data_IF_584628121218
#
_entry.id   IF_584628121218
#
_cell.length_a   1.000
_cell.length_b   1.000
_cell.length_c   1.000
_cell.angle_alpha   90.00
_cell.angle_beta   90.00
_cell.angle_gamma   90.00
#
_symmetry.space_group_name_H-M   'P 1'
#
loop_
_entity.id
_entity.type
_entity.pdbx_description
1 polymer ?
#
# COMPACT_ATOMS: atom_id res chain seq x y z
N UNK A 1 16.58 18.16 13.39
CA UNK A 1 15.76 17.63 12.54
C UNK A 1 15.96 16.04 12.38
N UNK A 2 17.16 15.48 13.07
CA UNK A 2 17.41 14.21 13.05
C UNK A 2 16.99 13.70 14.19
N UNK A 3 16.88 14.20 15.39
CA UNK A 3 15.93 13.27 16.08
C UNK A 3 14.28 13.16 15.96
N UNK A 4 13.61 13.39 15.46
CA UNK A 4 12.46 13.45 14.59
C UNK A 4 12.12 12.01 14.24
N UNK A 5 13.80 12.24 13.05
CA UNK A 5 13.28 10.48 12.14
C UNK A 5 13.86 9.64 13.14
N UNK A 6 14.54 9.58 14.02
CA UNK A 6 14.76 8.57 14.98
C UNK A 6 13.52 8.37 16.03
N UNK A 7 12.62 8.80 16.18
CA UNK A 7 11.52 8.69 16.57
C UNK A 7 10.62 7.77 15.87
N UNK A 8 10.53 8.45 14.44
CA UNK A 8 9.53 7.91 13.29
C UNK A 8 10.29 6.27 12.95
N UNK A 9 11.53 5.54 12.92
CA UNK A 9 11.50 4.68 13.14
C UNK A 9 11.51 3.92 14.29
N UNK A 10 11.48 4.17 15.48
CA UNK A 10 10.82 3.42 16.65
C UNK A 10 9.51 3.41 16.72
N UNK A 11 8.65 4.21 16.12
CA UNK A 11 7.36 3.96 15.95
C UNK A 11 6.71 3.02 14.99
N UNK A 12 7.85 3.41 13.45
CA UNK A 12 7.90 1.89 12.72
C UNK A 12 8.24 0.55 13.14
N UNK A 13 9.09 0.60 13.83
CA UNK A 13 9.55 -0.55 13.89
C UNK A 13 8.76 -1.15 15.56
N UNK A 14 8.10 -0.42 16.46
CA UNK A 14 6.51 -1.04 17.27
C UNK A 14 5.48 -1.09 16.11
N UNK A 15 5.06 -1.08 14.75
CA UNK A 15 4.50 -1.13 14.34
C UNK A 15 4.78 -2.38 13.16
N UNK A 16 6.17 -2.57 12.80
CA UNK A 16 6.79 -3.86 12.38
C UNK A 16 6.98 -5.09 13.29
N UNK A 17 6.93 -5.12 14.75
CA UNK A 17 7.11 -5.52 15.73
C UNK A 17 5.55 -6.28 16.23
N UNK A 18 4.37 -5.28 15.96
CA UNK A 18 3.28 -5.91 16.08
C UNK A 18 2.70 -6.99 14.78
N UNK A 19 3.80 -6.31 13.80
CA UNK A 19 3.05 -7.32 12.43
C UNK A 19 4.45 -8.94 12.54
N UNK A 20 5.56 -8.81 13.54
CA UNK A 20 6.61 -10.40 13.62
C UNK A 20 6.16 -10.82 14.80
N UNK A 21 4.78 -10.34 15.66
CA UNK A 21 4.38 -11.80 16.54
C UNK A 21 3.12 -12.72 16.20
N UNK A 22 2.62 -12.29 14.67
CA UNK A 22 1.31 -13.09 13.71
C UNK A 22 1.56 -13.54 12.53
N UNK A 23 2.86 -13.78 12.26
CA UNK A 23 3.51 -14.56 11.71
C UNK A 23 2.61 -14.09 10.06
N UNK A 24 3.61 -13.36 9.69
CA UNK A 24 3.23 -12.72 8.11
C UNK A 24 3.75 -13.75 6.82
N UNK A 25 3.13 -14.65 6.36
CA UNK A 25 3.71 -15.18 5.33
C UNK A 25 3.71 -13.86 4.04
N UNK A 26 4.76 -13.75 3.87
CA UNK A 26 4.91 -12.75 2.47
C UNK A 26 4.80 -14.31 1.13
N UNK A 27 3.25 -14.15 0.89
CA UNK A 27 2.44 -14.88 -0.43
C UNK A 27 2.12 -13.82 -1.43
N UNK A 28 3.11 -13.28 -2.26
CA UNK A 28 2.80 -11.79 -2.71
C UNK A 28 4.20 -11.82 -4.02
N UNK A 29 4.73 -12.55 -4.39
CA UNK A 29 5.82 -12.42 -5.35
C UNK A 29 6.27 -14.16 -6.05
N UNK A 30 4.46 -14.54 -6.54
CA UNK A 30 4.69 -15.65 -7.84
C UNK A 30 5.36 -14.79 -9.20
N UNK A 31 6.42 -15.22 -9.00
CA UNK A 31 7.37 -14.56 -10.21
C UNK A 31 9.17 -15.27 -10.18
N UNK A 32 8.69 -16.69 -10.68
CA UNK A 32 10.33 -16.93 -10.80
C UNK A 32 11.40 -16.49 -10.66
N UNK A 33 12.35 -16.41 -10.31
CA UNK A 33 13.68 -15.92 -10.27
C UNK A 33 14.47 -17.06 -9.63
N UNK A 34 14.72 -17.90 -10.41
CA UNK A 34 15.42 -18.77 -10.85
C UNK A 34 16.29 -18.43 -11.83
N UNK A 35 17.82 -18.61 -11.58
CA UNK A 35 18.47 -18.59 -12.70
C UNK A 35 19.41 -17.42 -12.96
N UNK A 36 21.01 -16.67 -13.16
CA UNK A 36 21.75 -16.67 -12.50
C UNK A 36 22.51 -15.38 -13.29
N UNK A 37 22.94 -14.58 -12.21
CA UNK A 37 24.36 -14.07 -12.65
C UNK A 37 25.45 -14.99 -13.82
N UNK A 38 25.30 -14.42 -15.05
CA UNK A 38 26.47 -14.64 -16.21
C UNK A 38 26.64 -14.20 -17.32
N UNK A 39 27.67 -13.43 -17.18
CA UNK A 39 28.12 -12.46 -18.41
C UNK A 39 28.08 -12.79 -19.73
N UNK A 40 28.48 -11.60 -20.96
CA UNK A 40 29.10 -11.88 -22.16
C UNK A 40 28.12 -12.28 -23.54
N UNK A 41 27.55 -11.51 -24.46
CA UNK A 41 28.36 -11.73 -25.90
C UNK A 41 27.45 -11.91 -26.38
N UNK A 42 26.82 -10.73 -27.30
CA UNK A 42 26.75 -10.56 -29.07
C UNK A 42 25.55 -11.18 -29.98
N UNK A 43 25.40 -10.50 -31.09
CA UNK A 43 24.60 -10.63 -32.04
C UNK A 43 23.24 -10.32 -31.91
N UNK A 44 22.75 -9.59 -32.42
CA UNK A 44 21.70 -9.33 -33.30
C UNK A 44 21.82 -8.71 -34.93
N UNK A 45 22.63 -9.55 -36.21
CA UNK A 45 22.81 -9.13 -37.18
C UNK A 45 21.94 -9.55 -37.87
N UNK A 46 21.02 -8.69 -38.59
CA UNK A 46 20.27 -9.06 -39.51
C UNK A 46 20.75 -7.91 -40.79
N UNK A 47 21.41 -8.74 -42.24
CA UNK A 47 21.96 -8.06 -43.14
C UNK A 47 20.98 -8.07 -44.11
N UNK A 48 20.97 -6.97 -44.86
CA UNK A 48 21.04 -6.57 -46.27
C UNK A 48 20.41 -5.33 -46.64
N UNK A 49 20.67 -4.83 -47.55
CA UNK A 49 21.31 -4.76 -48.85
C UNK A 49 21.72 -3.11 -48.98
N UNK A 50 22.83 -3.31 -49.78
CA UNK A 50 23.49 -1.48 -50.45
C UNK A 50 22.88 -1.26 -51.18
N UNK A 51 22.88 -0.15 -51.92
CA UNK A 51 22.92 1.15 -52.84
C UNK A 51 21.20 1.33 -52.83
N UNK A 52 21.40 2.71 -52.09
CA UNK A 52 20.69 4.33 -52.88
C UNK A 52 21.40 4.98 -52.75
N UNK A 53 22.50 5.63 -53.78
CA UNK A 53 22.80 6.88 -53.36
C UNK A 53 22.05 7.61 -54.25
N UNK A 54 21.36 8.55 -53.21
CA UNK A 54 21.22 10.09 -54.04
C UNK A 54 20.49 11.34 -52.71
N UNK A 55 21.60 12.04 -53.25
CA UNK A 55 20.52 13.46 -52.02
C UNK A 55 19.25 13.46 -51.63
N UNK A 56 19.07 13.74 -50.36
CA UNK A 56 18.13 14.05 -49.44
C UNK A 56 18.58 15.23 -48.47
N UNK A 57 18.65 16.51 -48.54
CA UNK A 57 18.74 17.43 -47.86
C UNK A 57 18.89 17.26 -46.36
N UNK A 58 19.73 17.39 -45.43
CA UNK A 58 20.43 17.73 -44.21
C UNK A 58 19.18 18.91 -43.87
N UNK A 59 18.25 18.39 -42.74
CA UNK A 59 17.41 19.49 -41.93
C UNK A 59 17.71 18.86 -41.43
N UNK A 60 18.73 19.54 -40.34
CA UNK A 60 19.31 19.47 -39.18
C UNK A 60 18.68 18.24 -38.02
N UNK A 61 19.53 17.44 -37.55
CA UNK A 61 19.60 16.96 -36.10
C UNK A 61 19.26 17.50 -35.23
N UNK A 62 18.12 17.18 -33.83
CA UNK A 62 17.63 17.76 -33.21
C UNK A 62 19.44 17.51 -32.26
N UNK A 63 20.25 18.58 -32.17
CA UNK A 63 21.62 18.32 -31.24
C UNK A 63 20.60 18.82 -30.14
N UNK A 64 20.89 17.82 -29.23
CA UNK A 64 20.65 17.69 -27.53
C UNK A 64 22.23 18.10 -27.45
N UNK A 65 22.08 19.19 -26.73
CA UNK A 65 23.19 19.76 -26.11
C UNK A 65 22.88 19.57 -24.83
N UNK A 66 24.44 18.50 -24.73
CA UNK A 66 24.55 18.00 -23.45
C UNK A 66 25.54 19.25 -22.74
N UNK A 67 24.75 19.78 -22.15
CA UNK A 67 24.63 21.37 -21.60
C UNK A 67 24.16 21.62 -20.51
N UNK A 68 22.94 21.38 -20.04
CA UNK A 68 22.15 21.59 -19.01
C UNK A 68 22.09 20.60 -17.82
N UNK A 69 22.90 19.04 -17.60
CA UNK A 69 23.00 18.57 -17.06
C UNK A 69 23.87 18.98 -15.91
N UNK A 70 23.67 19.43 -15.30
CA UNK A 70 24.73 19.47 -13.78
C UNK A 70 24.53 18.31 -13.14
N UNK A 71 25.83 17.90 -12.85
CA UNK A 71 26.38 16.64 -12.17
C UNK A 71 25.31 17.17 -10.48
N UNK A 72 24.74 16.17 -10.62
CA UNK A 72 24.06 15.90 -9.21
C UNK A 72 24.44 16.04 -7.74
N UNK A 73 24.54 16.82 -7.14
CA UNK A 73 25.03 17.30 -6.06
C UNK A 73 24.69 16.11 -5.17
N UNK A 74 25.15 16.02 -3.74
CA UNK A 74 25.03 15.33 -2.18
C UNK A 74 23.98 15.46 -1.93
N UNK A 75 23.46 16.57 -2.01
CA UNK A 75 22.20 17.76 -1.33
C UNK A 75 20.70 17.02 -2.25
N UNK A 76 20.80 17.16 -3.36
CA UNK A 76 19.84 16.48 -4.42
C UNK A 76 19.72 15.40 -4.27
N UNK A 77 20.72 13.92 -4.22
CA UNK A 77 20.62 12.88 -4.14
C UNK A 77 20.08 12.31 -2.32
N UNK A 78 20.11 12.87 -1.39
CA UNK A 78 19.52 13.48 0.13
C UNK A 78 18.08 13.76 -0.07
N UNK A 79 18.22 14.74 -0.72
CA UNK A 79 16.69 14.82 -1.48
C UNK A 79 16.16 13.84 -2.01
N UNK A 80 15.97 13.50 -3.50
CA UNK A 80 15.63 12.57 -3.52
C UNK A 80 15.36 10.89 -3.20
N UNK A 81 16.31 10.66 -2.05
CA UNK A 81 16.40 9.59 -0.91
C UNK A 81 15.21 9.81 -0.37
N UNK A 82 15.24 10.95 0.63
CA UNK A 82 14.05 11.47 1.57
C UNK A 82 12.41 11.13 1.29
N UNK A 83 12.58 11.73 -0.15
CA UNK A 83 11.24 11.88 -0.98
C UNK A 83 10.65 10.69 -1.20
N UNK A 84 11.79 9.66 -1.55
CA UNK A 84 11.35 8.22 -2.22
C UNK A 84 11.14 7.23 -0.56
N UNK A 85 12.06 7.41 0.08
CA UNK A 85 11.61 7.59 1.50
C UNK A 85 10.47 7.56 2.11
N UNK A 86 9.58 8.80 1.77
CA UNK A 86 8.21 9.09 1.92
C UNK A 86 6.93 8.29 0.77
N UNK A 87 7.46 7.95 -0.33
CA UNK A 87 6.63 7.44 -1.24
C UNK A 87 6.44 6.24 -0.37
N UNK A 88 7.38 5.49 -0.86
CA UNK A 88 7.75 3.90 0.48
C UNK A 88 7.01 3.76 1.46
N UNK A 89 7.14 4.80 1.91
CA UNK A 89 5.92 4.50 4.18
C UNK A 89 4.99 4.74 3.49
N UNK A 90 4.09 5.98 2.63
CA UNK A 90 2.94 5.76 2.36
C UNK A 90 2.41 4.56 2.01
N UNK A 91 2.95 3.74 0.61
CA UNK A 91 2.62 2.83 0.11
C UNK A 91 2.61 1.49 1.22
N UNK A 92 3.94 1.22 1.92
CA UNK A 92 3.68 0.10 2.48
C UNK A 92 2.88 0.55 3.81
N UNK A 93 2.24 1.41 4.43
CA UNK A 93 1.23 1.95 5.11
C UNK A 93 -0.29 1.52 4.52
N UNK A 94 -0.47 2.04 3.98
CA UNK A 94 -1.66 1.82 3.48
C UNK A 94 -1.98 0.15 2.33
N UNK A 95 -0.82 -0.92 2.45
CA UNK A 95 -0.57 -1.75 2.23
C UNK A 95 -1.31 -2.45 3.89
N UNK A 96 -0.59 -1.90 4.60
CA UNK A 96 -0.85 -2.89 5.95
C UNK A 96 -2.39 -2.70 6.47
N UNK A 97 -3.05 -1.33 6.39
CA UNK A 97 -4.39 -1.58 6.16
C UNK A 97 -5.26 -2.01 5.30
N UNK A 98 -4.65 -2.13 4.05
CA UNK A 98 -5.53 -3.25 3.53
C UNK A 98 -5.17 -4.59 3.77
N UNK A 99 -4.28 -4.74 4.62
CA UNK A 99 -4.48 -6.51 4.92
C UNK A 99 -5.39 -6.36 6.14
N UNK A 100 -5.22 -5.53 7.16
CA UNK A 100 -6.10 -5.36 8.41
C UNK A 100 -7.60 -5.32 8.20
N UNK A 101 -8.03 -4.91 6.90
CA UNK A 101 -9.32 -5.05 6.22
C UNK A 101 -9.83 -6.35 6.05
N UNK A 102 -8.74 -6.46 5.02
CA UNK A 102 -8.60 -7.87 4.70
C UNK A 102 -9.29 -8.92 5.75
N UNK A 103 -8.29 -8.89 6.83
CA UNK A 103 -8.12 -10.01 8.01
C UNK A 103 -9.60 -9.88 8.51
N UNK A 104 -10.23 -8.90 9.11
CA UNK A 104 -11.72 -8.03 9.51
C UNK A 104 -12.68 -9.21 8.69
N UNK A 105 -12.74 -9.05 7.25
CA UNK A 105 -13.73 -9.14 6.39
C UNK A 105 -13.44 -10.88 6.52
N UNK A 106 -12.21 -11.53 6.24
CA UNK A 106 -11.90 -12.96 6.59
C UNK A 106 -12.16 -13.26 8.02
N UNK A 107 -12.30 -12.71 8.92
CA UNK A 107 -12.95 -13.20 10.65
C UNK A 107 -14.09 -12.80 10.59
N UNK A 108 -15.11 -12.31 9.80
CA UNK A 108 -16.55 -11.99 9.45
C UNK A 108 -17.08 -12.91 8.68
N UNK A 109 -16.89 -13.68 7.90
CA UNK A 109 -17.30 -14.45 7.06
C UNK A 109 -17.10 -16.40 7.71
N UNK A 110 -17.69 -16.84 6.76
CA UNK A 110 -17.71 -18.58 7.17
C UNK A 110 -15.80 -18.64 7.35
N UNK A 111 -15.49 -19.79 7.67
CA UNK A 111 -14.33 -20.42 7.73
C UNK A 111 -14.50 -20.49 5.97
N UNK A 112 -13.40 -19.84 5.57
CA UNK A 112 -13.39 -20.58 3.63
C UNK A 112 -11.82 -21.21 3.53
N UNK A 113 -12.17 -22.07 2.63
CA UNK A 113 -10.67 -22.96 1.88
C UNK A 113 -9.83 -22.17 1.67
N UNK A 114 -8.46 -22.09 1.46
CA UNK A 114 -7.65 -21.27 0.90
C UNK A 114 -7.78 -21.29 -0.23
N UNK A 115 -8.00 -22.54 -1.53
CA UNK A 115 -8.27 -22.19 -2.45
C UNK A 115 -9.72 -21.14 -2.94
N UNK A 116 -10.79 -20.48 -2.34
CA UNK A 116 -11.88 -20.08 -1.69
C UNK A 116 -11.15 -18.54 -2.02
N UNK A 117 -10.41 -18.64 -0.49
CA UNK A 117 -9.82 -17.22 -0.26
C UNK A 117 -9.00 -16.75 -1.43
N UNK A 118 -8.08 -17.17 -2.04
CA UNK A 118 -7.13 -16.58 -2.68
C UNK A 118 -8.12 -16.56 -4.20
N UNK A 119 -9.18 -17.07 -4.35
CA UNK A 119 -10.40 -16.45 -5.55
C UNK A 119 -11.49 -15.49 -5.49
N UNK A 120 -11.43 -15.05 -4.18
CA UNK A 120 -12.53 -13.84 -3.54
C UNK A 120 -11.27 -12.42 -3.28
N UNK A 121 -10.05 -12.97 -2.95
CA UNK A 121 -9.29 -12.32 -2.54
C UNK A 121 -7.70 -11.55 -3.19
N UNK A 122 -8.01 -12.37 -4.37
CA UNK A 122 -6.78 -12.81 -4.80
C UNK A 122 -7.02 -12.31 -6.76
N UNK A 123 -6.22 -11.16 -7.68
CA UNK A 123 -6.43 -11.19 -9.26
C UNK A 123 -7.53 -10.80 -9.59
N UNK A 124 -8.52 -11.20 -10.08
CA UNK A 124 -9.44 -10.13 -10.27
C UNK A 124 -10.57 -11.30 -9.54
N UNK A 125 -10.22 -11.47 -8.23
CA UNK A 125 -11.56 -11.88 -7.36
C UNK A 125 -12.43 -10.35 -6.65
N UNK A 126 -13.55 -10.66 -6.35
CA UNK A 126 -14.84 -9.76 -6.21
C UNK A 126 -14.33 -9.00 -4.83
N UNK A 127 -13.10 -9.19 -4.10
CA UNK A 127 -12.30 -8.43 -3.09
C UNK A 127 -11.16 -8.27 -3.08
N UNK A 128 -10.76 -8.39 -4.32
CA UNK A 128 -9.13 -8.49 -4.54
C UNK A 128 -8.78 -6.65 -4.72
N UNK A 129 -9.49 -5.70 -4.71
CA UNK A 129 -8.86 -4.30 -5.14
C UNK A 129 -9.46 -3.75 -3.52
N UNK A 130 -8.54 -3.06 -3.48
CA UNK A 130 -8.67 -1.93 -1.77
C UNK A 130 -9.86 -1.26 -1.68
N UNK A 131 -10.56 -0.30 -2.70
CA UNK A 131 -11.53 -0.24 -2.78
C UNK A 131 -13.20 -0.83 -2.34
N UNK A 132 -13.12 -2.27 -3.07
CA UNK A 132 -14.16 -2.91 -2.79
C UNK A 132 -14.07 -3.78 -1.30
N UNK A 133 -12.83 -4.00 -1.26
CA UNK A 133 -12.82 -4.07 0.41
C UNK A 133 -13.73 -2.84 1.63
N UNK A 134 -13.16 -2.02 1.35
CA UNK A 134 -13.78 -1.02 1.76
C UNK A 134 -14.97 -0.87 1.90
N UNK A 135 -15.48 -0.48 0.75
CA UNK A 135 -17.49 -0.30 0.33
C UNK A 135 -17.83 -1.74 0.86
N UNK A 136 -17.83 -2.82 0.86
CA UNK A 136 -17.67 -4.01 1.95
C UNK A 136 -18.04 -3.90 3.21
N UNK A 137 -16.89 -3.86 3.40
CA UNK A 137 -16.66 -3.77 5.08
C UNK A 137 -17.53 -2.85 5.54
N UNK A 138 -17.75 -1.59 5.35
CA UNK A 138 -18.85 -0.22 5.58
C UNK A 138 -20.31 -1.15 5.51
N UNK A 139 -20.50 -1.57 4.31
CA UNK A 139 -22.09 -2.05 3.76
C UNK A 139 -22.54 -3.35 4.93
N UNK A 140 -21.73 -4.16 5.12
CA UNK A 140 -21.48 -4.93 6.28
C UNK A 140 -21.71 -4.46 7.88
N UNK A 141 -21.23 -3.09 8.08
CA UNK A 141 -21.11 -2.43 9.24
C UNK A 141 -20.12 -2.77 10.19
N UNK A 142 -18.92 -3.36 9.50
CA UNK A 142 -17.60 -3.49 10.30
C UNK A 142 -17.10 -2.74 10.39
N UNK A 143 -16.88 -1.80 9.96
CA UNK A 143 -16.42 -0.03 10.22
C UNK A 143 -17.29 0.88 10.32
N UNK A 144 -16.95 1.71 11.25
CA UNK A 144 -17.60 3.46 11.14
C UNK A 144 -17.21 4.13 10.20
N UNK A 145 -18.27 5.24 10.13
CA UNK A 145 -18.47 5.66 8.98
C UNK A 145 -17.10 7.06 8.78
N UNK A 146 -16.85 7.26 9.72
CA UNK A 146 -15.44 7.63 10.53
C UNK A 146 -14.41 6.84 9.58
N UNK A 147 -14.33 5.90 9.82
CA UNK A 147 -12.84 4.85 9.52
C UNK A 147 -13.21 4.31 8.18
N UNK A 148 -14.30 4.40 7.58
CA UNK A 148 -14.76 4.87 6.12
C UNK A 148 -13.93 5.33 5.54
N UNK A 149 -14.27 7.21 5.65
CA UNK A 149 -14.03 8.43 4.97
C UNK A 149 -12.18 8.30 5.21
N UNK A 150 -11.85 7.67 6.34
CA UNK A 150 -10.13 7.80 6.46
C UNK A 150 -10.15 7.00 5.50
N UNK A 151 -10.12 5.65 5.50
CA UNK A 151 -9.82 4.69 4.28
C UNK A 151 -9.67 5.27 3.09
N UNK A 152 -10.67 5.76 2.57
CA UNK A 152 -10.76 6.10 1.19
C UNK A 152 -10.04 7.32 0.86
N UNK A 153 -9.64 8.43 2.16
CA UNK A 153 -8.74 8.99 1.90
C UNK A 153 -7.18 8.70 1.65
N UNK A 154 -6.73 7.64 2.57
CA UNK A 154 -5.75 6.60 2.72
C UNK A 154 -5.89 6.32 1.11
N UNK A 155 -6.44 5.49 0.83
CA UNK A 155 -6.78 4.92 -0.62
C UNK A 155 -6.63 5.66 -1.82
N UNK A 156 -7.47 7.08 -2.20
CA UNK A 156 -6.62 7.91 -2.59
C UNK A 156 -5.20 7.77 -2.85
N UNK A 157 -4.63 8.50 -1.34
CA UNK A 157 -3.16 8.76 -1.39
C UNK A 157 -2.11 7.77 -1.97
N UNK A 158 -2.54 6.47 -1.22
CA UNK A 158 -1.54 5.41 -2.07
C UNK A 158 -1.76 5.43 -3.50
N UNK A 159 -3.00 6.15 -4.01
CA UNK A 159 -3.46 6.09 -5.61
C UNK A 159 -2.42 7.12 -6.53
N UNK A 160 -2.07 8.11 -5.39
CA UNK A 160 -1.44 9.25 -6.21
C UNK A 160 0.34 8.98 -6.50
N UNK A 161 0.61 8.66 -5.08
CA UNK A 161 1.74 7.83 -5.22
C UNK A 161 2.25 6.53 -6.14
N UNK A 162 1.34 5.65 -6.47
CA UNK A 162 1.57 4.54 -7.14
C UNK A 162 1.47 4.67 -8.52
N UNK A 163 0.52 5.76 -9.08
CA UNK A 163 -0.05 5.92 -10.40
C UNK A 163 1.28 7.16 -11.04
N UNK A 164 1.90 7.45 -10.64
CA UNK A 164 2.91 9.04 -10.84
C UNK A 164 4.19 8.25 -11.68
N UNK A 165 4.41 8.56 -12.96
CA UNK A 165 5.76 8.13 -13.21
C UNK A 165 6.97 9.78 -12.75
N UNK A 166 6.43 10.61 -12.85
CA UNK A 166 7.13 11.35 -11.67
C UNK A 166 6.87 11.57 -10.29
N UNK A 167 8.30 11.67 -9.95
CA UNK A 167 8.73 11.72 -8.39
C UNK A 167 7.54 12.60 -7.65
N UNK A 168 6.75 12.16 -6.45
CA UNK A 168 5.78 12.70 -5.72
C UNK A 168 6.01 12.53 -4.20
N UNK A 169 5.78 13.85 -3.58
CA UNK A 169 6.02 13.99 -2.05
C UNK A 169 5.23 14.62 -1.31
N UNK A 170 4.45 14.29 0.06
CA UNK A 170 3.72 15.12 0.86
C UNK A 170 3.26 16.43 0.87
N UNK A 171 4.29 17.07 0.00
CA UNK A 171 3.69 18.55 -0.17
C UNK A 171 3.31 18.86 -1.47
N UNK A 172 3.20 18.02 -2.78
CA UNK A 172 2.25 17.84 -3.71
C UNK A 172 1.61 18.45 -4.02
N UNK A 173 1.14 19.00 -4.88
CA UNK A 173 -0.23 19.96 -4.59
C UNK A 173 -1.73 18.74 -4.35
N UNK A 174 -1.61 17.90 -5.54
CA UNK A 174 -2.20 16.33 -5.70
C UNK A 174 -2.59 15.47 -4.28
N UNK A 175 -1.44 15.86 -3.58
CA UNK A 175 -1.33 14.57 -2.19
C UNK A 175 -1.83 15.48 -1.16
N UNK A 176 -1.60 16.67 -0.72
CA UNK A 176 -1.78 17.71 -0.04
C UNK A 176 -3.47 18.01 -0.33
N UNK A 177 -3.63 18.04 -1.52
CA UNK A 177 -5.40 17.78 -1.12
C UNK A 177 -6.41 16.70 -0.34
N UNK A 178 -5.61 15.62 -1.14
CA UNK A 178 -6.18 13.95 0.06
C UNK A 178 -6.16 14.45 1.00
N UNK A 179 -5.03 14.75 1.97
CA UNK A 179 -4.24 14.63 3.26
C UNK A 179 -5.35 15.97 3.92
N UNK A 180 -5.84 17.09 2.71
CA UNK A 180 -6.84 17.53 3.91
C UNK A 180 -8.31 16.75 4.05
N UNK A 181 -8.74 15.48 3.65
CA UNK A 181 -9.72 14.98 3.69
C UNK A 181 -9.24 14.27 4.91
N UNK A 182 -8.28 14.23 5.55
CA UNK A 182 -8.03 13.30 6.99
C UNK A 182 -8.56 14.03 7.70
N UNK A 183 -9.09 13.37 9.27
CA UNK A 183 -9.45 14.28 10.23
C UNK A 183 -8.26 14.80 11.09
N UNK A 184 -8.60 15.97 11.12
CA UNK A 184 -7.43 16.30 12.37
C UNK A 184 -6.46 17.14 11.24
N UNK A 185 -6.64 17.24 9.89
CA UNK A 185 -5.79 18.14 8.85
C UNK A 185 -5.64 19.70 9.75
N UNK A 186 -4.26 20.22 9.46
CA UNK A 186 -4.15 21.28 9.99
C UNK A 186 -3.27 22.42 8.52
N UNK A 187 -3.68 23.46 8.61
CA UNK A 187 -2.97 24.51 7.36
C UNK A 187 -1.25 24.22 7.19
N UNK A 188 -1.03 24.13 8.76
CA UNK A 188 0.69 24.39 8.73
C UNK A 188 0.74 23.07 9.27
N UNK A 189 0.40 21.92 9.46
CA UNK A 189 1.18 20.17 9.78
C UNK A 189 1.66 19.75 9.15
N UNK A 190 2.58 18.99 9.31
CA UNK A 190 2.97 17.80 8.67
C UNK A 190 2.13 16.65 8.05
N UNK A 191 2.06 16.51 6.64
CA UNK A 191 0.90 16.00 6.33
C UNK A 191 1.73 14.15 6.30
N UNK A 192 2.97 13.96 6.16
CA UNK A 192 3.36 12.92 6.56
C UNK A 192 2.90 12.37 8.37
N UNK A 193 3.18 12.94 9.12
CA UNK A 193 2.88 12.82 10.22
C UNK A 193 1.50 12.38 10.40
N UNK A 194 0.86 13.51 9.71
CA UNK A 194 -1.04 13.17 9.78
C UNK A 194 -0.81 11.66 9.26
N UNK A 195 -0.58 11.75 8.07
CA UNK A 195 -1.01 10.27 7.44
C UNK A 195 -0.78 9.06 8.20
N UNK A 196 0.58 8.96 8.88
CA UNK A 196 1.06 8.24 9.69
C UNK A 196 -0.09 7.82 10.63
N UNK A 197 -0.37 9.25 11.54
CA UNK A 197 -0.84 8.83 12.66
C UNK A 197 -2.91 8.23 13.00
N UNK A 198 -3.25 8.95 11.51
CA UNK A 198 -4.37 8.66 10.50
C UNK A 198 -4.42 6.96 10.67
N UNK A 199 -3.45 6.47 9.73
CA UNK A 199 -3.42 4.88 9.07
C UNK A 199 -3.03 4.38 11.02
N UNK A 200 -2.04 4.15 11.42
CA UNK A 200 -2.17 4.09 13.22
C UNK A 200 -3.93 4.02 13.71
N UNK A 201 -4.21 5.29 13.71
CA UNK A 201 -5.58 5.05 14.41
C UNK A 201 -6.63 4.14 13.44
N UNK A 202 -6.85 3.85 11.87
CA UNK A 202 -7.47 2.83 11.32
C UNK A 202 -7.25 1.46 11.71
N UNK A 203 -5.81 1.15 11.73
CA UNK A 203 -5.24 -0.02 12.18
C UNK A 203 -6.01 -0.26 13.63
N UNK A 204 -5.85 0.40 14.75
CA UNK A 204 -5.62 0.03 16.00
C UNK A 204 -7.44 0.08 15.61
N UNK A 205 -8.69 0.58 15.42
CA UNK A 205 -9.81 0.81 15.12
C UNK A 205 -10.26 -0.70 14.60
N UNK A 206 -9.54 -1.50 13.73
CA UNK A 206 -9.77 -2.84 12.72
C UNK A 206 -9.38 -3.30 13.81
N UNK A 207 -8.22 -3.73 14.42
CA UNK A 207 -7.72 -4.68 15.17
C UNK A 207 -8.48 -4.99 16.33
N UNK A 208 -8.99 -3.86 17.05
CA UNK A 208 -10.35 -3.93 18.33
C UNK A 208 -11.33 -4.56 17.71
N UNK A 209 -11.87 -4.15 16.60
CA UNK A 209 -12.63 -4.90 16.22
C UNK A 209 -12.74 -6.38 15.83
N UNK A 210 -11.74 -6.95 15.04
CA UNK A 210 -11.34 -8.32 14.78
C UNK A 210 -11.42 -9.46 16.58
N UNK A 211 -10.25 -8.57 17.33
CA UNK A 211 -10.56 -9.34 18.67
C UNK A 211 -11.92 -9.24 19.53
N UNK A 212 -12.65 -8.42 19.26
CA UNK A 212 -13.77 -8.36 19.60
C UNK A 212 -14.49 -9.54 19.10
N UNK A 213 -14.51 -10.09 17.76
CA UNK A 213 -15.42 -10.63 16.91
C UNK A 213 -14.52 -11.93 17.45
N UNK A 214 -13.21 -12.25 17.34
CA UNK A 214 -12.85 -13.67 18.13
C UNK A 214 -13.26 -13.79 19.49
N UNK A 215 -13.32 -12.93 20.69
CA UNK A 215 -13.90 -13.24 21.72
C UNK A 215 -15.49 -13.76 21.72
N UNK A 216 -16.29 -13.24 21.04
CA UNK A 216 -17.58 -13.55 20.46
C UNK A 216 -17.52 -14.57 19.83
N UNK A 217 -16.68 -14.97 19.06
CA UNK A 217 -16.79 -16.65 18.50
C UNK A 217 -16.43 -17.58 19.38
N UNK A 218 -15.46 -17.49 20.20
CA UNK A 218 -14.76 -18.57 21.83
C UNK A 218 -16.36 -18.10 22.31
N UNK A 219 -16.72 -17.47 23.04
CA UNK A 219 -17.74 -17.34 23.42
C UNK A 219 -19.26 -18.11 23.74
N UNK A 220 -19.51 -18.25 21.90
CA UNK A 220 -20.38 -18.78 21.16
C UNK A 220 -20.21 -20.45 21.28
N UNK A 221 -19.04 -20.88 20.67
CA UNK A 221 -18.30 -21.85 21.09
C UNK A 221 -17.95 -22.56 22.33
N UNK A 222 -17.98 -21.74 23.19
CA UNK A 222 -18.01 -22.51 24.57
C UNK A 222 -18.92 -23.10 24.91
N UNK A 223 -18.95 -24.56 25.98
CA UNK A 223 -19.64 -25.50 25.82
C UNK A 223 -20.99 -24.87 27.46
N UNK A 224 -21.70 -23.82 26.97
CA UNK A 224 -22.78 -23.42 28.04
C UNK A 224 -24.02 -23.62 28.05
N UNK A 225 -24.25 -24.46 29.41
CA UNK A 225 -25.67 -24.94 29.49
C UNK A 225 -26.72 -24.87 28.41
N UNK A 226 -27.07 -26.02 27.83
CA UNK A 226 -28.66 -26.63 27.47
C UNK A 226 -29.91 -25.26 27.88
N UNK A 227 -30.40 -25.00 26.79
CA UNK A 227 -31.66 -23.95 26.55
C UNK A 227 -33.01 -25.16 26.59
N UNK A 228 -32.38 -26.60 26.59
CA UNK A 228 -33.66 -27.22 26.88
C UNK A 228 -33.86 -27.63 28.68
N UNK A 229 -33.31 -26.30 29.55
CA UNK A 229 -33.83 -26.38 31.16
C UNK A 229 -34.58 -25.10 31.16
N UNK A 230 -35.23 -24.42 30.41
CA UNK A 230 -36.27 -23.29 30.40
C UNK A 230 -37.50 -24.49 30.76
N UNK A 231 -38.42 -24.38 31.95
CA UNK A 231 -39.60 -24.87 31.95
C UNK A 231 -40.82 -24.22 31.56
N UNK A 232 -41.21 -25.44 30.72
CA UNK A 232 -42.63 -24.33 30.16
C UNK A 232 -43.12 -23.39 30.58
N UNK A 233 -43.61 -22.31 30.04
CA UNK A 233 -44.43 -21.26 30.75
C UNK A 233 -45.93 -21.66 30.51
#
# INVERSE_FOLDING_TARGET
MESRYLDLADDFNDLLFCVADFGISFNGFGGDVSAPFSIASKRCLVSLSENFSESFAMTEEPKIRIGDARPLTTPDYLKMLSEQSEAGNALVLAGLVEDWLQKLLMHSTRSLSNTLATKIYDGYGPLSQFSQKIEIAYIFELIDENVYDELRAIKEIRNRFAHTTVFRNFKSEEVAKECQRLKGWKKNGDNQMLYLERTKACVEAISKKISLKILVGALKDAPGVDDRTLPDR
#
